data_IF_522390099823
#
_entry.id   IF_522390099823
#
_cell.length_a   1.000
_cell.length_b   1.000
_cell.length_c   1.000
_cell.angle_alpha   90.00
_cell.angle_beta   90.00
_cell.angle_gamma   90.00
#
_symmetry.space_group_name_H-M   'P 1'
#
loop_
_entity.id
_entity.type
_entity.pdbx_description
1 polymer ?
#
# COMPACT_ATOMS: atom_id res chain seq x y z
N UNK A 1 24.45 23.05 0.63
CA UNK A 1 24.31 22.00 1.13
C UNK A 1 23.70 20.98 0.05
N UNK A 2 24.56 20.08 -0.56
CA UNK A 2 23.85 19.07 -1.44
C UNK A 2 22.73 18.48 -1.02
N UNK A 3 21.58 19.07 -1.42
CA UNK A 3 20.28 18.40 -0.92
C UNK A 3 20.15 17.05 -1.26
N UNK A 4 20.43 15.97 -0.40
CA UNK A 4 20.30 14.46 -0.97
C UNK A 4 18.60 14.17 -1.88
N UNK A 5 19.15 13.63 -3.02
CA UNK A 5 18.59 13.12 -3.66
C UNK A 5 18.11 11.75 -2.79
N UNK A 6 16.76 11.66 -2.26
CA UNK A 6 15.65 10.95 -2.19
C UNK A 6 15.92 10.35 -3.44
N UNK A 7 16.49 9.18 -3.13
CA UNK A 7 16.19 8.43 -4.29
C UNK A 7 14.92 7.46 -4.16
N UNK A 8 14.17 7.93 -4.82
CA UNK A 8 12.86 7.95 -5.28
C UNK A 8 12.63 6.36 -5.02
N UNK A 9 12.37 5.62 -4.13
CA UNK A 9 11.88 4.46 -3.63
C UNK A 9 10.73 3.67 -4.42
N UNK A 10 11.08 2.95 -5.39
CA UNK A 10 9.37 2.62 -5.76
C UNK A 10 9.49 1.10 -5.49
N UNK A 11 8.18 0.63 -5.22
CA UNK A 11 7.34 -0.55 -5.55
C UNK A 11 6.30 -1.19 -5.77
N UNK A 12 5.89 -2.09 -6.82
CA UNK A 12 5.15 -2.68 -7.28
C UNK A 12 4.89 -3.49 -6.56
N UNK A 13 3.80 -3.08 -6.28
CA UNK A 13 2.39 -4.04 -5.39
C UNK A 13 1.91 -4.96 -6.48
N UNK A 14 1.97 -6.30 -5.90
CA UNK A 14 2.13 -7.17 -6.79
C UNK A 14 1.18 -8.51 -5.91
N UNK A 15 0.24 -9.25 -6.61
CA UNK A 15 -0.80 -10.41 -6.36
C UNK A 15 -0.05 -11.46 -7.27
N UNK A 16 1.16 -12.22 -6.70
CA UNK A 16 1.29 -13.20 -7.94
C UNK A 16 1.94 -12.50 -8.44
N UNK A 17 1.66 -12.91 -9.64
CA UNK A 17 2.40 -12.25 -10.93
C UNK A 17 1.43 -11.20 -11.70
N UNK A 18 0.14 -10.71 -11.12
CA UNK A 18 -0.37 -9.77 -11.63
C UNK A 18 -0.07 -8.04 -10.78
N UNK A 19 0.10 -7.47 -11.77
CA UNK A 19 1.03 -6.24 -10.79
C UNK A 19 -0.31 -4.88 -10.10
N UNK A 20 -0.89 -4.91 -9.11
CA UNK A 20 -1.76 -4.28 -8.64
C UNK A 20 -1.60 -3.03 -8.62
N UNK A 21 -0.50 -2.24 -8.65
CA UNK A 21 -0.19 -0.70 -8.56
C UNK A 21 0.99 -0.76 -7.98
N UNK A 22 1.45 0.53 -8.38
CA UNK A 22 2.86 1.18 -8.16
C UNK A 22 2.89 2.64 -7.04
N UNK A 23 4.11 2.10 -6.01
CA UNK A 23 3.95 3.05 -4.79
C UNK A 23 5.62 3.27 -4.89
N UNK A 24 5.20 4.87 -4.80
CA UNK A 24 6.26 5.92 -4.90
C UNK A 24 6.20 6.43 -3.88
N UNK A 25 7.71 6.52 -3.05
CA UNK A 25 7.80 6.90 -2.06
C UNK A 25 7.65 8.34 -1.81
N UNK A 26 7.01 9.21 -0.76
CA UNK A 26 7.24 10.64 -0.16
C UNK A 26 7.57 10.58 0.43
N UNK A 27 7.28 9.89 1.66
CA UNK A 27 8.02 10.30 3.17
C UNK A 27 7.99 9.23 3.87
N UNK A 28 8.85 9.49 5.24
CA UNK A 28 8.50 8.35 6.32
C UNK A 28 8.79 9.22 7.34
N UNK A 29 7.43 8.72 8.35
CA UNK A 29 7.52 8.76 10.10
C UNK A 29 7.78 7.60 10.59
N UNK A 30 7.90 7.43 12.12
CA UNK A 30 8.11 6.49 12.98
C UNK A 30 7.37 5.37 12.50
N UNK A 31 6.57 5.49 11.65
CA UNK A 31 5.36 4.28 11.83
C UNK A 31 5.04 3.30 10.45
N UNK A 32 4.91 4.77 9.19
CA UNK A 32 4.66 4.68 8.42
C UNK A 32 5.18 5.36 7.07
N UNK A 33 5.43 4.48 5.97
CA UNK A 33 6.03 4.86 4.58
C UNK A 33 4.83 5.53 3.75
N UNK A 34 5.04 6.99 3.35
CA UNK A 34 3.91 7.52 2.72
C UNK A 34 4.45 7.25 1.31
N UNK A 35 3.62 6.85 0.52
CA UNK A 35 3.46 6.78 -0.95
C UNK A 35 2.52 7.54 -1.42
N UNK A 36 2.97 8.04 -2.86
CA UNK A 36 1.68 8.16 -4.07
C UNK A 36 1.60 6.82 -4.33
N UNK A 37 0.28 6.45 -4.68
CA UNK A 37 -0.49 5.23 -5.50
C UNK A 37 -0.65 5.61 -6.67
N UNK A 38 -0.04 4.66 -8.03
CA UNK A 38 -0.85 4.76 -9.11
C UNK A 38 -0.97 3.19 -9.83
N UNK A 39 -2.31 3.27 -9.35
CA UNK A 39 -3.02 2.32 -10.10
C UNK A 39 -2.77 0.83 -11.18
N UNK A 40 -3.08 -0.27 -10.86
CA UNK A 40 -2.78 -1.15 -12.12
C UNK A 40 -3.77 -1.70 -13.17
N UNK A 41 -3.59 -2.55 -13.80
CA UNK A 41 -4.51 -3.92 -14.29
C UNK A 41 -5.15 -4.40 -13.36
N UNK A 42 -4.13 -5.27 -12.26
CA UNK A 42 -4.79 -5.82 -11.02
C UNK A 42 -5.71 -5.03 -9.73
N UNK A 43 -5.97 -3.75 -10.08
CA UNK A 43 -6.01 -2.41 -8.89
C UNK A 43 -8.22 -2.79 -9.20
N UNK A 44 -8.93 -2.95 -9.58
CA UNK A 44 -9.96 -3.29 -10.02
C UNK A 44 -10.83 -4.98 -8.99
N UNK A 45 -9.43 -5.32 -8.98
CA UNK A 45 -9.71 -6.46 -7.69
C UNK A 45 -9.34 -6.25 -6.57
N UNK A 46 -8.60 -5.70 -6.05
CA UNK A 46 -8.41 -5.29 -4.73
C UNK A 46 -8.82 -3.93 -4.24
N UNK A 47 -9.54 -3.07 -5.45
CA UNK A 47 -10.38 -1.94 -5.03
C UNK A 47 -11.71 -1.93 -3.70
N UNK A 48 -12.38 -3.21 -3.66
CA UNK A 48 -13.71 -3.07 -2.82
C UNK A 48 -12.99 -3.60 -1.32
N UNK A 49 -11.59 -4.24 -1.31
CA UNK A 49 -11.50 -4.58 0.06
C UNK A 49 -10.63 -3.22 0.13
N UNK A 50 -9.86 -2.07 -0.22
CA UNK A 50 -9.70 -0.81 0.20
C UNK A 50 -10.96 -0.20 0.68
N UNK A 51 -11.63 -0.13 -0.26
CA UNK A 51 -13.15 0.48 -0.03
C UNK A 51 -14.10 0.45 1.20
N UNK A 52 -13.77 -0.97 1.64
CA UNK A 52 -14.21 -1.55 2.73
C UNK A 52 -13.78 -1.13 4.32
N UNK A 53 -12.35 -1.48 3.82
CA UNK A 53 -10.99 -0.62 4.78
C UNK A 53 -11.44 1.11 5.68
N UNK A 54 -11.46 1.57 4.33
CA UNK A 54 -11.25 2.81 4.16
C UNK A 54 -13.01 3.31 5.09
N UNK A 55 -13.80 2.69 4.60
CA UNK A 55 -15.51 2.91 5.70
C UNK A 55 -15.36 2.64 6.91
N UNK A 56 -15.05 1.53 6.98
CA UNK A 56 -14.72 1.03 8.21
C UNK A 56 -13.72 1.94 9.14
N UNK A 57 -12.75 2.25 8.94
CA UNK A 57 -12.03 3.10 9.56
C UNK A 57 -12.42 4.97 10.02
N UNK A 58 -13.06 4.93 8.52
CA UNK A 58 -13.93 6.37 8.74
C UNK A 58 -15.00 6.75 9.50
N UNK A 59 -15.37 5.99 9.82
CA UNK A 59 -16.89 5.47 10.67
C UNK A 59 -16.01 4.89 12.26
N UNK A 60 -14.54 5.36 12.24
CA UNK A 60 -13.72 4.86 13.63
C UNK A 60 -14.35 3.24 14.29
N UNK A 61 -14.68 2.32 13.03
CA UNK A 61 -15.63 1.05 13.28
C UNK A 61 -13.93 0.15 13.72
N UNK A 62 -13.72 -0.02 15.10
CA UNK A 62 -12.24 -0.88 15.12
C UNK A 62 -12.73 -2.40 14.83
N UNK A 63 -13.63 -2.98 14.83
CA UNK A 63 -13.54 -4.20 14.80
C UNK A 63 -13.87 -4.33 13.00
N UNK A 64 -14.77 -3.62 12.38
CA UNK A 64 -14.51 -3.66 10.91
C UNK A 64 -13.55 -3.15 10.51
N UNK A 65 -12.27 -2.80 11.01
CA UNK A 65 -11.36 -2.11 10.64
C UNK A 65 -10.39 -3.25 10.68
N UNK A 66 -10.36 -3.65 11.63
CA UNK A 66 -9.29 -4.74 11.84
C UNK A 66 -9.46 -5.91 10.73
N UNK A 67 -11.06 -6.59 10.73
CA UNK A 67 -11.12 -7.42 9.71
C UNK A 67 -10.99 -7.23 8.21
N UNK A 68 -10.90 -5.93 7.76
CA UNK A 68 -10.94 -5.35 6.58
C UNK A 68 -9.42 -5.33 6.30
N UNK A 69 -8.32 -5.39 7.12
CA UNK A 69 -7.22 -5.20 7.28
C UNK A 69 -6.36 -6.58 7.09
N UNK A 70 -7.16 -7.70 7.85
CA UNK A 70 -6.87 -9.12 7.63
C UNK A 70 -7.46 -9.51 6.14
N UNK A 71 -8.43 -9.13 5.94
CA UNK A 71 -8.89 -9.45 4.64
C UNK A 71 -8.28 -8.77 3.37
N UNK A 72 -7.46 -7.77 3.36
CA UNK A 72 -6.49 -7.08 2.83
C UNK A 72 -5.12 -7.96 2.63
N UNK A 73 -5.06 -8.30 4.26
CA UNK A 73 -4.00 -9.05 4.20
C UNK A 73 -3.86 -11.06 3.32
N UNK A 74 -4.57 -11.23 3.73
CA UNK A 74 -5.45 -12.74 3.02
C UNK A 74 -5.06 -12.39 1.82
N UNK A 75 -5.40 -11.66 0.65
CA UNK A 75 -5.24 -11.16 -0.65
C UNK A 75 -3.34 -11.88 -0.83
N UNK A 76 -2.81 -11.59 -0.13
CA UNK A 76 -1.02 -12.31 -0.80
C UNK A 76 -0.14 -11.60 -1.62
N UNK A 77 -0.62 -10.31 -0.59
CA UNK A 77 -0.03 -8.78 -1.59
C UNK A 77 1.43 -9.12 -1.32
N UNK A 78 2.44 -8.82 -1.98
CA UNK A 78 3.71 -8.38 -2.30
C UNK A 78 4.68 -6.68 -2.58
N UNK A 79 4.95 -6.36 -1.49
CA UNK A 79 5.50 -5.41 -2.42
C UNK A 79 7.70 -5.52 -2.67
N UNK A 80 7.37 -5.85 -3.98
CA UNK A 80 8.97 -5.71 -4.76
C UNK A 80 9.68 -4.60 -5.24
N UNK A 81 10.23 -4.42 -4.77
CA UNK A 81 11.52 -3.02 -4.93
C UNK A 81 11.96 -2.91 -6.19
N UNK A 82 11.91 -1.58 -6.75
CA UNK A 82 12.15 -2.33 -8.00
C UNK A 82 13.85 -1.47 -8.01
N UNK A 83 14.14 -1.33 -6.99
CA UNK A 83 15.77 -1.30 -6.61
C UNK A 83 16.39 -2.73 -6.77
N UNK A 84 15.28 -3.97 -6.94
CA UNK A 84 15.77 -5.61 -6.28
C UNK A 84 16.35 -5.71 -5.27
N UNK A 85 15.53 -5.04 -4.51
CA UNK A 85 16.02 -5.51 -2.90
C UNK A 85 15.09 -6.94 -2.82
N UNK A 86 15.01 -7.08 -1.18
CA UNK A 86 14.02 -7.75 -0.43
C UNK A 86 12.15 -7.86 -0.95
N UNK A 87 12.01 -8.43 -0.92
CA UNK A 87 10.18 -8.33 -1.20
C UNK A 87 9.55 -8.19 0.06
N UNK A 88 9.06 -7.54 0.41
CA UNK A 88 8.02 -7.45 1.89
C UNK A 88 6.54 -8.24 1.51
N UNK A 89 6.27 -8.88 2.28
CA UNK A 89 5.00 -9.83 2.93
C UNK A 89 4.06 -9.39 4.01
N UNK A 90 4.63 -9.28 4.70
CA UNK A 90 4.59 -9.14 5.98
C UNK A 90 4.51 -7.40 6.39
N UNK A 91 2.92 -6.74 5.59
CA UNK A 91 2.98 -5.31 5.55
C UNK A 91 1.74 -5.24 6.12
N UNK A 92 1.15 -4.08 6.77
CA UNK A 92 -0.05 -3.22 6.60
C UNK A 92 -0.58 -1.88 5.16
N UNK A 93 -1.20 -2.35 4.19
CA UNK A 93 -1.42 -1.33 3.47
C UNK A 93 -3.07 -0.74 3.75
N UNK A 94 -2.55 1.02 3.86
CA UNK A 94 -3.92 1.84 3.98
C UNK A 94 -3.67 2.47 2.43
N UNK A 95 -4.79 2.64 1.59
CA UNK A 95 -4.97 3.41 0.61
C UNK A 95 -6.22 4.38 0.65
N UNK A 96 -6.32 5.59 -0.06
CA UNK A 96 -7.39 6.28 0.45
C UNK A 96 -7.93 6.77 -0.88
N UNK A 97 -8.84 5.49 -1.12
CA UNK A 97 -9.89 5.60 -2.21
C UNK A 97 -9.08 6.31 -3.50
N UNK A 98 -9.82 6.80 -4.15
CA UNK A 98 -9.23 7.36 -5.63
C UNK A 98 -8.27 8.49 -5.41
N UNK A 99 -7.55 8.56 -4.51
CA UNK A 99 -6.67 9.87 -3.85
C UNK A 99 -5.51 9.06 -4.55
N UNK A 100 -4.28 9.68 -4.71
CA UNK A 100 -3.14 8.63 -5.27
C UNK A 100 -2.44 8.17 -4.40
N UNK A 101 -2.58 8.33 -3.35
CA UNK A 101 -1.94 8.23 -1.57
C UNK A 101 -2.30 6.47 -1.13
N UNK A 102 -1.01 6.13 -0.55
CA UNK A 102 -1.00 5.00 0.24
C UNK A 102 0.17 5.12 1.32
N UNK A 103 0.09 4.28 2.17
CA UNK A 103 0.98 4.04 3.50
C UNK A 103 0.96 2.73 3.49
N UNK A 104 2.07 2.53 3.73
CA UNK A 104 2.50 0.99 4.27
C UNK A 104 3.54 1.00 5.70
N UNK A 105 3.19 -0.24 6.28
CA UNK A 105 4.19 -0.29 7.21
C UNK A 105 4.48 -2.08 7.38
N UNK A 106 5.94 -2.12 7.70
CA UNK A 106 6.41 -3.68 7.83
C UNK A 106 7.61 -4.00 8.97
#
# INVERSE_FOLDING_TARGET
MKGAVMEHQVWRLCRGHEVVGVLTLEAIDMFWTDCRFEPSTGWPALKPFVDASRAAWGRRDQDAGIKADEAIYALGLELVPDSGGAVIRDFLLRIDGDTATARFRY
#
